data_IF_667301520751
#
_entry.id   IF_667301520751
#
_cell.length_a   1.000
_cell.length_b   1.000
_cell.length_c   1.000
_cell.angle_alpha   90.00
_cell.angle_beta   90.00
_cell.angle_gamma   90.00
#
_symmetry.space_group_name_H-M   'P 1'
#
loop_
_entity.id
_entity.type
_entity.pdbx_description
1 polymer ?
#
# COMPACT_ATOMS: atom_id res chain seq x y z
N UNK A 1 13.33 10.77 -4.44
CA UNK A 1 11.82 10.24 -3.52
C UNK A 1 11.64 9.84 -2.65
N UNK A 2 11.37 10.62 -1.41
CA UNK A 2 11.35 9.74 0.16
C UNK A 2 10.87 8.22 0.87
N UNK A 3 9.95 8.15 -0.50
CA UNK A 3 9.59 7.08 -0.63
C UNK A 3 10.41 5.68 -0.79
N UNK A 4 11.32 5.82 -1.73
CA UNK A 4 12.29 5.29 -2.07
C UNK A 4 13.63 4.99 -0.84
N UNK A 5 13.25 5.58 0.02
CA UNK A 5 14.44 6.08 1.41
C UNK A 5 13.73 5.02 2.74
N UNK A 6 12.47 3.97 2.15
CA UNK A 6 11.70 3.77 3.26
C UNK A 6 11.83 2.00 2.63
N UNK A 7 12.38 1.19 3.31
CA UNK A 7 12.48 -0.03 3.27
C UNK A 7 11.03 -1.39 3.24
N UNK A 8 10.00 -1.70 2.44
CA UNK A 8 9.23 -1.90 3.26
C UNK A 8 8.98 -3.45 2.79
N UNK A 9 8.50 -4.24 3.03
CA UNK A 9 8.13 -5.67 2.76
C UNK A 9 6.84 -6.64 3.98
N UNK A 10 6.46 -7.32 3.13
CA UNK A 10 4.66 -8.20 3.50
C UNK A 10 5.17 -9.89 3.61
N UNK A 11 5.14 -10.33 4.66
CA UNK A 11 5.19 -11.39 5.32
C UNK A 11 3.88 -12.08 5.67
N UNK A 12 3.22 -13.18 5.33
CA UNK A 12 2.57 -13.87 5.78
C UNK A 12 1.28 -12.92 6.39
N UNK A 13 0.76 -12.62 7.84
CA UNK A 13 0.01 -11.47 8.63
C UNK A 13 0.86 -9.85 8.77
N UNK A 14 2.10 -9.81 8.06
CA UNK A 14 3.30 -9.16 9.06
C UNK A 14 3.66 -8.38 8.21
N UNK A 15 3.07 -6.83 8.08
CA UNK A 15 4.28 -5.80 7.35
C UNK A 15 5.23 -5.39 8.22
N UNK A 16 6.18 -5.90 7.53
CA UNK A 16 7.65 -4.77 8.15
C UNK A 16 8.18 -3.88 7.26
N UNK A 17 9.23 -3.03 8.17
CA UNK A 17 9.14 -1.29 7.44
C UNK A 17 10.60 -1.03 7.87
N UNK A 18 11.11 -0.33 7.75
CA UNK A 18 12.71 0.14 8.04
C UNK A 18 12.35 1.64 7.93
N UNK A 19 12.51 2.23 8.67
CA UNK A 19 12.68 3.72 8.55
C UNK A 19 13.97 4.35 7.99
N UNK A 20 13.69 4.93 6.85
CA UNK A 20 14.80 5.75 6.49
C UNK A 20 14.38 7.37 6.55
N UNK A 21 15.21 8.12 6.07
CA UNK A 21 15.43 10.16 6.34
C UNK A 21 13.61 10.46 5.51
N UNK A 22 12.79 9.68 6.22
CA UNK A 22 11.38 10.21 5.51
C UNK A 22 10.61 11.22 6.00
N UNK A 23 10.83 12.38 5.53
CA UNK A 23 10.02 13.51 6.07
C UNK A 23 8.57 13.68 6.63
N UNK A 24 7.82 12.59 7.04
CA UNK A 24 6.71 11.87 7.47
C UNK A 24 6.84 11.16 8.76
N UNK A 25 6.14 11.72 9.83
CA UNK A 25 6.20 11.21 10.89
C UNK A 25 6.14 9.47 10.86
N UNK A 26 6.78 9.03 11.54
CA UNK A 26 6.61 7.44 11.79
C UNK A 26 5.67 7.00 12.16
N UNK A 27 4.54 7.70 13.05
CA UNK A 27 2.93 7.55 13.29
C UNK A 27 2.31 7.05 12.02
N UNK A 28 2.59 8.33 10.99
CA UNK A 28 1.90 8.51 9.79
C UNK A 28 2.05 7.28 8.87
N UNK A 29 3.40 6.53 8.86
CA UNK A 29 3.96 5.43 8.52
C UNK A 29 3.11 4.27 8.83
N UNK A 30 3.25 3.87 9.94
CA UNK A 30 2.90 2.77 10.86
C UNK A 30 1.04 2.80 10.57
N UNK A 31 0.37 3.77 10.90
CA UNK A 31 -1.14 3.85 10.81
C UNK A 31 -1.27 3.39 9.15
N UNK A 32 -0.56 3.94 8.19
CA UNK A 32 -0.86 3.84 6.74
C UNK A 32 -0.63 2.62 6.01
N UNK A 33 0.69 2.33 6.63
CA UNK A 33 1.55 1.29 6.04
C UNK A 33 0.43 -0.26 6.24
N UNK A 34 -0.03 -0.25 5.93
CA UNK A 34 -1.06 -1.95 6.69
C UNK A 34 -0.64 -2.86 5.64
N UNK A 35 -1.25 -4.19 6.18
CA UNK A 35 -1.40 -5.17 5.38
C UNK A 35 -2.42 -5.67 4.50
N UNK A 36 -2.43 -4.95 3.40
CA UNK A 36 -4.00 -5.22 2.87
C UNK A 36 -4.04 -6.55 2.39
N UNK A 37 -4.76 -7.20 2.37
CA UNK A 37 -5.52 -8.37 1.34
C UNK A 37 -6.37 -7.64 0.22
N UNK A 38 -6.56 -8.05 -1.19
CA UNK A 38 -7.50 -7.50 -2.16
C UNK A 38 -8.48 -8.54 -2.57
N UNK A 39 -9.67 -8.20 -2.41
CA UNK A 39 -10.70 -9.20 -3.09
C UNK A 39 -11.05 -8.40 -4.31
N UNK A 40 -10.62 -9.07 -5.92
CA UNK A 40 -11.15 -7.79 -7.17
C UNK A 40 -12.79 -8.14 -7.15
N UNK A 41 -13.22 -6.86 -7.09
CA UNK A 41 -15.18 -7.10 -7.93
C UNK A 41 -15.32 -7.21 -9.30
N UNK A 42 -13.93 -6.99 -9.88
CA UNK A 42 -14.26 -7.43 -11.18
C UNK A 42 -13.32 -8.54 -11.86
N UNK A 43 -13.45 -9.15 -13.12
CA UNK A 43 -12.24 -9.84 -13.44
C UNK A 43 -10.86 -8.35 -14.22
N UNK A 44 -11.99 -7.23 -14.76
CA UNK A 44 -10.85 -6.36 -14.77
C UNK A 44 -10.03 -5.78 -14.12
N UNK A 45 -10.50 -5.56 -12.54
CA UNK A 45 -9.75 -4.98 -11.46
C UNK A 45 -8.83 -6.25 -10.68
N UNK A 46 -9.16 -7.44 -11.01
CA UNK A 46 -8.15 -8.63 -10.88
C UNK A 46 -6.88 -8.36 -11.67
N UNK A 47 -7.08 -8.12 -12.75
CA UNK A 47 -6.15 -8.12 -14.38
C UNK A 47 -5.24 -6.81 -13.70
N UNK A 48 -5.65 -5.73 -13.47
CA UNK A 48 -5.20 -4.74 -12.94
C UNK A 48 -4.19 -4.44 -11.73
N UNK A 49 -5.20 -5.61 -10.93
CA UNK A 49 -4.11 -5.22 -9.59
C UNK A 49 -2.82 -6.52 -9.95
N UNK A 50 -3.12 -7.41 -10.41
CA UNK A 50 -1.62 -8.16 -11.43
C UNK A 50 -1.08 -7.52 -11.88
N UNK A 51 -1.53 -6.23 -12.89
CA UNK A 51 -0.18 -5.62 -13.00
C UNK A 51 0.66 -4.82 -12.06
N UNK A 52 0.28 -4.59 -11.24
CA UNK A 52 1.00 -3.79 -10.13
C UNK A 52 2.18 -4.07 -9.74
N UNK A 53 2.91 -3.43 -9.89
CA UNK A 53 4.72 -3.65 -9.19
C UNK A 53 5.45 -3.17 -8.14
N UNK A 54 6.39 -4.09 -7.69
CA UNK A 54 7.16 -3.00 -6.97
C UNK A 54 7.48 -1.66 -6.78
N UNK A 55 7.68 -0.86 -6.49
CA UNK A 55 7.32 0.82 -5.97
C UNK A 55 5.97 1.81 -7.10
N UNK A 56 5.30 0.92 -7.91
CA UNK A 56 4.25 1.78 -8.14
C UNK A 56 3.32 1.96 -6.70
N UNK A 57 2.87 3.43 -7.37
CA UNK A 57 2.31 4.27 -6.42
C UNK A 57 0.72 3.98 -7.01
N UNK A 58 -0.16 3.46 -6.18
CA UNK A 58 -1.84 3.20 -6.33
C UNK A 58 -2.88 3.79 -5.81
N UNK A 59 -3.57 4.03 -6.36
CA UNK A 59 -5.09 4.92 -5.93
C UNK A 59 -6.13 3.47 -5.55
N UNK A 60 -6.17 2.88 -4.69
CA UNK A 60 -7.45 1.88 -4.46
C UNK A 60 -8.84 2.51 -3.71
N UNK A 61 -10.06 2.06 -4.47
CA UNK A 61 -11.26 2.55 -3.91
C UNK A 61 -11.67 1.19 -3.81
N UNK A 62 -12.44 0.89 -2.49
CA UNK A 62 -13.45 -0.29 -2.40
C UNK A 62 -13.86 -0.13 -1.05
N UNK A 63 -14.58 -1.36 -0.32
CA UNK A 63 -15.13 -1.19 1.09
C UNK A 63 -14.06 -2.46 2.04
N UNK A 64 -13.79 -1.98 3.63
CA UNK A 64 -13.51 -3.19 4.19
C UNK A 64 -14.20 -4.18 4.42
N UNK A 65 -13.95 -5.15 4.79
CA UNK A 65 -15.35 -6.65 4.41
C UNK A 65 -14.79 -7.72 5.40
N UNK A 66 -15.53 -8.27 5.66
CA UNK A 66 -15.07 -9.62 6.04
C UNK A 66 -15.28 -10.39 5.18
N UNK A 67 -14.69 -11.50 4.99
CA UNK A 67 -14.84 -13.07 4.18
C UNK A 67 -15.33 -14.25 4.81
N UNK A 68 -16.56 -14.83 4.25
CA UNK A 68 -17.75 -15.78 4.50
C UNK A 68 -17.41 -17.07 2.84
N UNK A 69 -16.91 -18.07 3.07
CA UNK A 69 -17.35 -19.44 2.53
C UNK A 69 -18.12 -20.17 2.89
N UNK A 70 -19.24 -20.67 2.30
CA UNK A 70 -20.37 -21.14 2.70
C UNK A 70 -19.83 -22.68 2.78
N UNK A 71 -19.40 -22.99 1.43
CA UNK A 71 -19.16 -24.36 1.35
C UNK A 71 -18.31 -25.28 2.67
N UNK A 72 -17.30 -24.58 2.95
CA UNK A 72 -16.60 -25.42 4.37
C UNK A 72 -17.15 -24.42 5.62
N UNK A 73 -17.85 -23.22 5.82
CA UNK A 73 -17.57 -22.53 7.05
C UNK A 73 -16.85 -21.57 7.09
N UNK A 74 -15.65 -21.71 6.37
CA UNK A 74 -14.79 -20.58 6.43
C UNK A 74 -15.12 -19.33 6.77
N UNK A 75 -14.82 -18.29 8.17
CA UNK A 75 -14.94 -17.10 8.21
C UNK A 75 -12.85 -16.42 8.46
N UNK A 76 -13.17 -15.60 7.80
CA UNK A 76 -12.11 -14.14 7.85
C UNK A 76 -12.29 -12.98 8.56
N UNK A 77 -12.64 -12.60 9.95
CA UNK A 77 -12.46 -11.61 10.15
C UNK A 77 -11.37 -10.51 10.00
N UNK A 78 -11.85 -9.47 9.83
CA UNK A 78 -10.45 -8.32 9.65
C UNK A 78 -11.03 -7.13 10.36
N UNK A 79 -9.58 -6.03 10.21
CA UNK A 79 -10.46 -4.87 10.18
C UNK A 79 -11.31 -4.25 9.24
N UNK A 80 -11.93 -2.71 10.47
CA UNK A 80 -12.84 -2.30 9.28
C UNK A 80 -13.10 -0.92 9.60
N UNK A 81 -11.34 -0.50 10.07
CA UNK A 81 -11.72 0.96 10.37
C UNK A 81 -9.74 0.61 9.85
N UNK A 82 -9.52 2.12 9.55
CA UNK A 82 -8.37 2.49 8.87
C UNK A 82 -6.51 2.71 9.96
N UNK A 83 -7.32 3.17 10.74
CA UNK A 83 -6.58 3.61 12.22
C UNK A 83 -5.96 2.93 13.39
N UNK A 84 -7.07 1.17 13.28
CA UNK A 84 -6.04 0.58 14.43
C UNK A 84 -4.76 -0.06 14.42
N UNK A 85 -4.07 -0.46 14.23
CA UNK A 85 -2.92 -1.13 14.84
C UNK A 85 -2.88 -2.03 15.84
N UNK A 86 -1.83 -3.71 16.02
CA UNK A 86 -1.32 -4.53 16.70
C UNK A 86 -2.02 -5.71 15.61
N UNK A 87 -2.11 -6.60 16.64
CA UNK A 87 -3.15 -8.42 16.47
C UNK A 87 -4.61 -7.90 15.87
N UNK A 88 -5.06 -8.28 14.66
CA UNK A 88 -6.50 -7.97 14.09
C UNK A 88 -6.06 -6.61 13.38
N UNK A 89 -5.04 -5.97 13.30
CA UNK A 89 -5.34 -4.73 11.91
C UNK A 89 -5.20 -4.99 10.82
N UNK A 90 -5.07 -5.96 10.32
CA UNK A 90 -5.22 -7.05 9.11
C UNK A 90 -6.36 -6.14 8.23
N UNK A 91 -6.36 -5.50 7.08
CA UNK A 91 -7.74 -4.97 6.01
C UNK A 91 -7.95 -6.07 5.22
N UNK A 92 -9.09 -7.12 5.10
CA UNK A 92 -9.19 -6.98 3.59
C UNK A 92 -10.38 -6.11 2.64
N UNK A 93 -9.60 -5.32 1.68
CA UNK A 93 -10.29 -4.58 0.72
C UNK A 93 -11.10 -4.99 -0.41
N UNK A 94 -12.62 -5.00 -0.48
CA UNK A 94 -13.15 -5.43 -1.61
C UNK A 94 -12.82 -4.09 -2.46
N UNK A 95 -11.93 -4.26 -3.36
CA UNK A 95 -11.53 -3.42 -4.43
C UNK A 95 -12.68 -3.36 -5.64
N UNK A 96 -12.90 -2.16 -5.59
CA UNK A 96 -13.89 -1.68 -6.79
C UNK A 96 -13.59 -0.43 -7.90
N UNK A 97 -12.35 0.61 -7.42
CA UNK A 97 -11.40 0.89 -8.24
C UNK A 97 -10.00 0.84 -8.09
N UNK A 98 -9.70 0.62 -9.02
CA UNK A 98 -7.36 0.93 -9.40
C UNK A 98 -7.37 1.78 -9.92
N UNK A 99 -6.13 2.55 -9.49
CA UNK A 99 -5.02 3.77 -10.72
C UNK A 99 -3.78 3.69 -10.32
N UNK A 100 -3.15 3.39 -11.04
CA UNK A 100 -1.47 3.23 -11.40
C UNK A 100 -1.07 4.78 -11.37
N UNK A 101 -0.54 5.54 -10.54
CA UNK A 101 0.39 6.91 -10.60
C UNK A 101 1.27 6.54 -11.86
N UNK A 102 1.28 7.56 -12.65
CA UNK A 102 2.18 7.79 -13.37
C UNK A 102 3.72 7.42 -12.91
N UNK A 103 4.72 6.72 -13.55
CA UNK A 103 5.84 6.63 -12.77
C UNK A 103 6.61 7.91 -13.85
N UNK A 104 6.74 8.62 -12.82
CA UNK A 104 7.93 9.69 -13.22
C UNK A 104 8.62 9.10 -14.19
N UNK A 105 9.58 10.05 -14.69
CA UNK A 105 10.81 9.59 -15.73
C UNK A 105 12.00 9.27 -14.85
N UNK A 106 12.70 8.08 -14.83
CA UNK A 106 14.24 8.28 -13.95
C UNK A 106 15.16 8.77 -15.30
N UNK A 107 15.53 10.24 -14.83
CA UNK A 107 16.38 10.70 -15.54
C UNK A 107 15.51 12.26 -16.46
N UNK A 108 15.56 12.83 -15.37
CA UNK A 108 15.80 14.48 -15.62
C UNK A 108 15.57 15.09 -14.38
N UNK A 109 17.26 14.78 -13.29
CA UNK A 109 17.12 15.74 -12.42
C UNK A 109 19.17 16.14 -13.03
N UNK A 110 18.81 16.85 -14.24
CA UNK A 110 20.10 17.75 -13.93
C UNK A 110 20.39 18.23 -13.64
N UNK A 111 21.78 18.17 -12.83
CA UNK A 111 22.35 18.77 -11.79
C UNK A 111 22.20 20.02 -11.44
N UNK A 112 21.38 21.00 -11.30
CA UNK A 112 21.08 22.55 -10.74
C UNK A 112 22.32 22.94 -10.25
N UNK A 113 22.90 23.57 -10.97
CA UNK A 113 24.33 24.71 -10.89
C UNK A 113 23.59 25.55 -9.74
N UNK A 114 24.06 25.48 -8.79
CA UNK A 114 24.01 26.47 -7.50
C UNK A 114 25.34 26.57 -7.27
N UNK A 115 26.47 27.33 -7.82
CA UNK A 115 26.74 28.65 -7.38
C UNK A 115 26.83 28.77 -6.39
N UNK A 116 27.97 28.79 -6.08
CA UNK A 116 29.10 29.62 -4.46
C UNK A 116 28.65 30.80 -4.58
N UNK A 117 27.96 31.32 -3.51
CA UNK A 117 27.91 32.67 -2.97
C UNK A 117 27.55 32.54 -1.95
N UNK A 118 29.34 32.64 -0.61
CA UNK A 118 29.47 33.20 0.46
C UNK A 118 28.73 32.47 1.32
#
# INVERSE_FOLDING_TARGET
RWLSQIEMSQGERFFYWRPGPAPVPRSTIEQYSTNVHAIPATPEIERQLRMIRRDDVVRISGLLVNAYRPADGYRWKTSLVRDDTGDGACEIVYVTGLQIEPRLPQGTYAQGRGANVN
#
